data_IF_402660266015
#
_entry.id   IF_402660266015
#
_cell.length_a   1.000
_cell.length_b   1.000
_cell.length_c   1.000
_cell.angle_alpha   90.00
_cell.angle_beta   90.00
_cell.angle_gamma   90.00
#
_symmetry.space_group_name_H-M   'P 1'
#
loop_
_entity.id
_entity.type
_entity.pdbx_description
1 polymer ?
#
# COMPACT_ATOMS: atom_id res chain seq x y z
N UNK A 1 18.98 -2.90 21.06
CA UNK A 1 17.21 -2.90 20.23
C UNK A 1 16.75 -3.57 21.57
N UNK A 2 16.37 -2.66 22.84
CA UNK A 2 15.66 -3.06 23.83
C UNK A 2 14.24 -4.59 23.73
N UNK A 3 13.96 -3.13 22.74
CA UNK A 3 12.50 -3.53 22.04
C UNK A 3 12.37 -5.24 21.60
N UNK A 4 13.70 -5.48 20.78
CA UNK A 4 13.05 -6.75 20.25
C UNK A 4 13.73 -7.94 20.97
N UNK A 5 14.67 -7.71 21.68
CA UNK A 5 15.02 -8.58 22.81
C UNK A 5 13.89 -8.73 23.39
N UNK A 6 12.76 -7.89 24.24
CA UNK A 6 11.68 -8.27 24.76
C UNK A 6 10.63 -8.78 23.87
N UNK A 7 10.22 -8.50 22.58
CA UNK A 7 9.43 -8.98 22.01
C UNK A 7 9.89 -10.59 21.68
N UNK A 8 11.36 -10.71 21.72
CA UNK A 8 11.98 -12.13 21.31
C UNK A 8 11.16 -13.10 22.55
N UNK A 9 11.62 -12.72 24.06
CA UNK A 9 11.25 -13.26 24.94
C UNK A 9 9.59 -13.62 24.98
N UNK A 10 8.91 -12.91 24.67
CA UNK A 10 7.19 -13.46 24.41
C UNK A 10 6.87 -13.99 23.53
N UNK A 11 7.97 -13.71 22.40
CA UNK A 11 7.53 -15.00 21.18
C UNK A 11 8.05 -17.03 22.17
N UNK A 12 9.27 -16.15 22.76
CA UNK A 12 9.75 -17.95 23.38
C UNK A 12 9.06 -18.39 24.23
N UNK A 13 8.10 -17.79 25.13
CA UNK A 13 8.01 -17.94 26.16
C UNK A 13 6.52 -17.88 25.46
N UNK A 14 5.70 -17.66 24.63
CA UNK A 14 4.13 -18.20 24.34
C UNK A 14 4.95 -19.58 23.75
N UNK A 15 5.96 -20.29 23.02
CA UNK A 15 5.94 -21.32 22.65
C UNK A 15 6.17 -22.13 23.61
N UNK A 16 6.70 -22.09 24.80
CA UNK A 16 7.13 -23.02 25.84
C UNK A 16 5.95 -23.74 26.09
N UNK A 17 5.09 -22.25 26.60
CA UNK A 17 3.59 -23.20 27.24
C UNK A 17 3.02 -23.83 26.46
N UNK A 18 3.36 -24.33 24.98
CA UNK A 18 3.31 -25.09 23.95
C UNK A 18 3.75 -25.91 23.52
N UNK A 19 4.70 -26.30 23.82
CA UNK A 19 5.28 -27.18 23.77
C UNK A 19 5.88 -27.62 22.66
N UNK A 20 6.06 -25.88 21.53
CA UNK A 20 6.47 -25.78 20.90
C UNK A 20 7.56 -25.13 20.50
N UNK A 21 8.87 -25.70 19.89
CA UNK A 21 10.15 -25.68 19.56
C UNK A 21 10.63 -24.94 18.32
N UNK A 22 11.26 -23.88 17.83
CA UNK A 22 11.30 -23.07 17.23
C UNK A 22 13.08 -22.80 16.59
N UNK A 23 13.34 -23.21 15.28
CA UNK A 23 14.97 -22.69 14.94
C UNK A 23 15.03 -21.56 14.35
N UNK A 24 15.84 -20.29 14.21
CA UNK A 24 16.24 -19.89 13.29
C UNK A 24 17.28 -20.57 12.18
N UNK A 25 16.92 -21.20 11.10
CA UNK A 25 17.65 -21.18 10.07
C UNK A 25 17.67 -20.60 8.85
N UNK A 26 18.87 -20.62 8.08
CA UNK A 26 19.02 -20.49 6.84
C UNK A 26 17.96 -21.45 5.75
N UNK A 27 17.20 -20.74 5.12
CA UNK A 27 16.55 -21.09 3.84
C UNK A 27 17.46 -20.76 2.51
N UNK A 28 17.92 -21.45 1.52
CA UNK A 28 18.06 -21.16 0.35
C UNK A 28 17.17 -20.73 -0.29
N UNK A 29 17.39 -19.23 -1.14
CA UNK A 29 16.14 -18.62 -1.64
C UNK A 29 15.80 -19.35 -3.03
N UNK A 30 16.13 -20.26 -3.21
CA UNK A 30 15.64 -21.35 -4.37
C UNK A 30 14.42 -22.47 -3.63
N UNK A 31 14.61 -22.21 -2.30
CA UNK A 31 13.94 -23.15 -1.25
C UNK A 31 12.71 -22.76 -0.28
N UNK A 32 12.73 -21.58 -0.50
CA UNK A 32 12.20 -20.63 0.66
C UNK A 32 10.74 -19.87 -0.47
N UNK A 33 10.27 -20.28 -0.13
CA UNK A 33 8.56 -19.89 -1.20
C UNK A 33 7.72 -18.88 -0.49
N UNK A 34 8.88 -18.91 0.80
CA UNK A 34 7.72 -17.22 1.33
C UNK A 34 8.81 -16.31 0.63
N UNK A 35 10.50 -16.40 0.80
CA UNK A 35 10.99 -15.41 -0.17
C UNK A 35 10.53 -15.19 -1.28
N UNK A 36 9.83 -16.31 -2.25
CA UNK A 36 9.25 -15.91 -3.45
C UNK A 36 8.31 -15.19 -3.25
N UNK A 37 7.11 -15.73 -2.54
CA UNK A 37 6.27 -15.02 -2.12
C UNK A 37 6.19 -13.53 -2.23
N UNK A 38 6.84 -13.33 -0.91
CA UNK A 38 7.36 -11.62 -0.56
C UNK A 38 8.15 -10.92 -1.80
N UNK A 39 8.38 -11.61 -2.71
CA UNK A 39 9.35 -10.89 -4.22
C UNK A 39 7.84 -11.07 -5.22
N UNK A 40 7.36 -11.68 -5.21
CA UNK A 40 6.18 -11.32 -6.22
C UNK A 40 5.59 -10.30 -5.95
N UNK A 41 6.33 -9.15 -6.92
CA UNK A 41 5.98 -7.96 -7.28
C UNK A 41 4.25 -7.87 -7.51
N UNK A 42 3.40 -7.73 -6.60
CA UNK A 42 1.84 -8.00 -6.95
C UNK A 42 1.38 -6.85 -7.58
N UNK A 43 1.37 -6.83 -8.94
CA UNK A 43 1.21 -5.64 -9.86
C UNK A 43 -0.35 -5.63 -9.42
N UNK A 44 -1.10 -5.94 -8.57
CA UNK A 44 -1.73 -5.39 -7.97
C UNK A 44 -1.46 -4.10 -6.78
N UNK A 45 -1.14 -3.35 -7.27
CA UNK A 45 -0.70 -1.80 -7.10
C UNK A 45 -2.10 -1.49 -7.56
N UNK A 46 -2.83 -1.54 -8.17
CA UNK A 46 -3.77 -0.40 -8.97
C UNK A 46 -5.47 -1.02 -7.91
N UNK A 47 -4.88 -1.39 -6.97
CA UNK A 47 -6.60 -1.57 -6.01
C UNK A 47 -7.15 0.18 -6.00
N UNK A 48 -8.29 -0.38 -6.31
CA UNK A 48 -9.28 0.85 -5.83
C UNK A 48 -10.52 0.60 -5.17
N UNK A 49 -11.08 1.62 -4.32
CA UNK A 49 -12.10 2.08 -3.67
C UNK A 49 -13.10 1.09 -4.70
N UNK A 50 -14.33 0.81 -3.94
CA UNK A 50 -15.48 0.29 -5.12
C UNK A 50 -16.56 1.66 -5.44
N UNK A 51 -16.74 1.83 -6.41
CA UNK A 51 -17.65 2.86 -6.94
C UNK A 51 -18.44 3.07 -6.02
N UNK A 52 -19.38 2.18 -5.55
CA UNK A 52 -20.22 2.93 -4.16
C UNK A 52 -19.92 3.34 -2.95
N UNK A 53 -18.82 3.06 -2.41
CA UNK A 53 -17.61 3.67 -1.42
C UNK A 53 -17.69 5.05 -1.72
N UNK A 54 -17.07 5.17 -3.09
CA UNK A 54 -16.71 6.37 -3.59
C UNK A 54 -17.91 7.19 -4.04
N UNK A 55 -18.69 6.85 -4.37
CA UNK A 55 -19.99 7.63 -3.95
C UNK A 55 -20.65 8.16 -2.76
N UNK A 56 -20.78 7.79 -2.15
CA UNK A 56 -20.91 7.70 -0.62
C UNK A 56 -19.33 8.47 -0.27
N UNK A 57 -18.53 8.54 -0.50
CA UNK A 57 -17.74 9.28 -0.35
C UNK A 57 -17.87 10.55 -0.27
N UNK A 58 -17.89 11.18 -2.03
CA UNK A 58 -18.28 12.21 -2.86
C UNK A 58 -19.97 12.69 -2.09
N UNK A 59 -20.36 12.00 -1.86
CA UNK A 59 -22.21 12.51 -1.30
C UNK A 59 -21.63 13.28 0.06
N UNK A 60 -20.69 13.16 0.81
CA UNK A 60 -20.79 13.60 2.26
C UNK A 60 -19.61 14.68 2.45
N UNK A 61 -18.41 14.39 1.20
CA UNK A 61 -17.54 15.61 1.16
C UNK A 61 -17.45 16.42 0.16
N UNK A 62 -18.09 16.48 -0.53
CA UNK A 62 -17.99 16.92 -2.15
C UNK A 62 -17.11 16.39 -3.58
N UNK A 63 -16.91 16.37 -4.44
CA UNK A 63 -16.89 15.43 -5.64
C UNK A 63 -15.24 16.13 -5.74
N UNK A 64 -14.31 15.19 -5.82
CA UNK A 64 -13.01 16.01 -5.97
C UNK A 64 -12.51 16.09 -7.62
N UNK A 65 -11.77 16.66 -7.65
CA UNK A 65 -11.80 17.15 -9.18
C UNK A 65 -10.53 15.97 -10.19
N UNK A 66 -9.63 15.78 -9.06
CA UNK A 66 -8.49 15.03 -9.31
C UNK A 66 -7.92 13.44 -8.45
N UNK A 67 -7.85 12.44 -9.29
CA UNK A 67 -7.56 11.52 -8.23
C UNK A 67 -6.08 11.09 -8.49
N UNK A 68 -5.43 11.11 -7.39
CA UNK A 68 -3.78 11.53 -7.17
C UNK A 68 -2.98 10.14 -6.92
N UNK A 69 -3.78 8.65 -6.64
CA UNK A 69 -2.73 7.66 -6.38
C UNK A 69 -3.99 6.10 -7.72
N UNK A 70 -4.03 6.87 -9.20
CA UNK A 70 -4.61 6.17 -10.15
C UNK A 70 -4.07 5.54 -11.55
N UNK A 71 -4.19 4.79 -12.16
CA UNK A 71 -4.17 4.70 -13.53
C UNK A 71 -5.25 4.89 -14.14
N UNK A 72 -4.99 5.03 -16.17
CA UNK A 72 -6.27 5.54 -16.80
C UNK A 72 -7.38 4.07 -16.25
N UNK A 73 -6.95 2.81 -15.92
CA UNK A 73 -7.90 1.91 -15.43
C UNK A 73 -8.97 1.91 -14.29
N UNK A 74 -8.38 2.60 -13.29
CA UNK A 74 -9.45 2.86 -12.09
C UNK A 74 -9.37 3.66 -10.98
N UNK A 75 -8.73 4.97 -12.42
CA UNK A 75 -9.31 6.82 -11.90
C UNK A 75 -11.01 6.73 -11.68
N UNK A 76 -10.69 7.38 -10.42
CA UNK A 76 -12.35 7.85 -9.85
C UNK A 76 -12.13 9.27 -10.26
N UNK A 77 -12.10 9.94 -10.70
CA UNK A 77 -12.05 11.45 -11.39
C UNK A 77 -11.50 11.53 -12.68
N UNK A 78 -12.18 12.39 -13.43
CA UNK A 78 -11.21 12.70 -14.93
C UNK A 78 -9.97 12.98 -15.26
N UNK A 79 -9.38 13.53 -14.04
CA UNK A 79 -7.96 14.22 -13.99
C UNK A 79 -7.63 13.33 -13.08
N UNK A 80 -6.26 12.60 -13.38
CA UNK A 80 -5.45 11.59 -12.33
C UNK A 80 -4.11 12.06 -12.80
N UNK A 81 -3.37 11.79 -11.52
CA UNK A 81 -1.90 11.40 -11.63
C UNK A 81 -1.62 9.83 -11.24
N UNK A 82 -1.19 9.26 -12.19
CA UNK A 82 -0.11 7.95 -12.33
C UNK A 82 1.21 7.71 -12.12
N UNK A 83 1.73 6.31 -11.27
CA UNK A 83 2.96 6.51 -11.06
C UNK A 83 4.18 6.33 -11.79
N UNK A 84 3.50 5.87 -12.77
CA UNK A 84 4.52 5.47 -14.20
C UNK A 84 4.12 6.39 -15.34
N UNK A 85 4.76 7.17 -16.63
CA UNK A 85 4.23 7.77 -17.59
C UNK A 85 2.76 6.85 -18.03
N UNK A 86 1.90 7.96 -17.87
CA UNK A 86 0.71 7.73 -18.85
C UNK A 86 0.83 8.55 -19.93
N UNK A 87 0.10 8.43 -21.15
CA UNK A 87 -0.32 10.18 -22.18
C UNK A 87 -1.68 10.60 -21.77
N UNK A 88 -2.82 9.77 -20.67
CA UNK A 88 -3.51 10.91 -20.55
C UNK A 88 -3.93 11.12 -18.83
N UNK A 89 -2.33 10.88 -18.18
CA UNK A 89 -2.56 11.44 -16.85
C UNK A 89 -2.08 12.95 -16.88
N UNK A 90 -2.38 13.63 -15.62
CA UNK A 90 -2.52 14.77 -15.76
C UNK A 90 -0.57 15.14 -14.96
N UNK A 91 -0.14 14.15 -14.80
CA UNK A 91 1.31 14.18 -14.04
C UNK A 91 1.56 12.74 -13.66
N UNK A 92 2.86 12.91 -13.67
CA UNK A 92 3.61 11.32 -13.31
C UNK A 92 4.27 11.41 -11.57
N UNK A 93 3.99 10.43 -11.15
CA UNK A 93 4.32 10.26 -9.58
C UNK A 93 3.75 11.52 -8.76
N UNK A 94 2.61 11.41 -7.92
CA UNK A 94 2.20 11.80 -6.68
C UNK A 94 2.98 12.79 -5.80
N UNK A 95 3.78 12.19 -5.11
CA UNK A 95 4.85 12.65 -4.96
C UNK A 95 6.03 13.89 -5.46
N UNK A 96 6.14 14.20 -6.67
CA UNK A 96 6.83 15.45 -7.08
C UNK A 96 5.68 16.08 -7.58
N UNK A 97 4.28 16.40 -6.99
CA UNK A 97 3.58 17.88 -7.10
C UNK A 97 3.50 18.17 -5.60
N UNK A 98 3.22 19.32 -5.60
CA UNK A 98 1.99 19.95 -3.71
C UNK A 98 0.96 19.54 -4.37
N UNK A 99 0.43 19.34 -3.02
CA UNK A 99 -1.19 18.70 -3.78
C UNK A 99 -2.02 19.69 -2.81
N UNK A 100 -1.30 21.17 -2.61
CA UNK A 100 -1.93 22.02 -1.68
C UNK A 100 -2.85 22.53 -2.64
N UNK A 101 -2.94 22.65 -3.85
CA UNK A 101 -3.46 23.59 -4.83
C UNK A 101 -4.92 22.30 -4.95
N UNK A 102 -4.99 20.95 -5.05
CA UNK A 102 -5.76 20.18 -5.73
C UNK A 102 -7.27 20.12 -4.74
N UNK A 103 -8.15 20.08 -5.22
CA UNK A 103 -9.39 19.39 -4.46
C UNK A 103 -9.06 17.77 -4.97
N UNK A 104 -8.49 16.70 -4.10
CA UNK A 104 -8.01 15.76 -4.47
C UNK A 104 -8.74 14.27 -3.94
N UNK A 105 -9.01 13.32 -4.58
CA UNK A 105 -9.09 12.02 -3.90
C UNK A 105 -7.94 11.01 -4.13
N UNK A 106 -7.62 10.88 -3.07
CA UNK A 106 -6.51 9.62 -2.63
C UNK A 106 -6.71 8.41 -2.03
N UNK A 107 -6.05 7.47 -2.81
CA UNK A 107 -6.65 5.96 -1.93
C UNK A 107 -4.58 5.34 -2.67
N UNK A 108 -3.82 5.62 -1.96
CA UNK A 108 -2.53 5.16 -2.15
C UNK A 108 -2.17 3.73 -1.75
N UNK A 109 -1.39 2.85 -2.45
CA UNK A 109 -0.83 1.77 -2.03
C UNK A 109 -0.73 1.96 -0.20
N UNK A 110 -1.14 0.45 0.15
CA UNK A 110 -1.05 0.67 1.30
C UNK A 110 0.60 0.54 2.03
N UNK A 111 2.06 0.27 1.22
CA UNK A 111 2.64 1.01 1.48
C UNK A 111 3.02 1.70 1.26
N UNK A 112 2.52 2.81 1.09
CA UNK A 112 2.94 4.18 0.72
C UNK A 112 2.04 5.12 1.91
N UNK A 113 1.08 4.83 2.43
CA UNK A 113 0.22 5.30 3.30
C UNK A 113 0.46 6.40 4.10
N UNK A 114 2.18 6.19 4.56
CA UNK A 114 2.65 6.45 5.70
C UNK A 114 3.18 7.52 5.02
N UNK A 115 4.10 8.19 3.89
CA UNK A 115 3.89 9.19 3.34
C UNK A 115 2.91 9.89 2.88
N UNK A 116 1.89 9.64 2.61
CA UNK A 116 0.80 10.41 2.41
C UNK A 116 -0.05 11.40 3.83
N UNK A 117 0.60 11.01 5.09
CA UNK A 117 0.46 11.81 6.71
C UNK A 117 0.90 12.47 6.44
#
# INVERSE_FOLDING_TARGET
>A
FPHLNELSRLIWQWCEERDIWIVASYVNTKDNHADFDSRIINPDTEWELSNKAFEIITEKFGKPNIDIFASRTNAKCKQFISWKPDPDALAVDAFTINWQSFDFYAFPPFSLILKCL
#
